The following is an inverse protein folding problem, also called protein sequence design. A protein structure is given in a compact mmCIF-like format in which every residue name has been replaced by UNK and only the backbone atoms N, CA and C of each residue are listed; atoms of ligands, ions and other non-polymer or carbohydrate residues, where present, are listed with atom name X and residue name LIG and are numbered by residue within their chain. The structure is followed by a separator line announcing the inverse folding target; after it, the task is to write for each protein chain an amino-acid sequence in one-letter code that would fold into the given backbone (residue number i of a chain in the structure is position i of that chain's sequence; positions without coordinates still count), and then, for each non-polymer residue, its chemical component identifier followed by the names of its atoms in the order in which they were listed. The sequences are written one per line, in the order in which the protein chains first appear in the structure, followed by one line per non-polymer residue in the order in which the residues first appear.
data_IF_709490601910
#
_entry.id   IF_709490601910
#
_cell.length_a   1.000
_cell.length_b   1.000
_cell.length_c   1.000
_cell.angle_alpha   90.00
_cell.angle_beta   90.00
_cell.angle_gamma   90.00
#
_symmetry.space_group_name_H-M   'P 1'
#
loop_
_entity.id
_entity.type
_entity.pdbx_description
1 polymer ?
#
# COMPACT_ATOMS: atom_id res chain seq x y z
N UNK A 1 54.35 -17.27 29.52
CA UNK A 1 54.14 -16.42 27.97
C UNK A 1 52.84 -15.99 28.06
N UNK A 2 52.28 -15.09 27.39
CA UNK A 2 51.36 -14.24 27.38
C UNK A 2 50.53 -15.26 25.71
N UNK A 3 49.23 -15.86 26.11
CA UNK A 3 48.66 -16.27 24.83
C UNK A 3 48.34 -15.49 24.05
N UNK A 4 48.91 -16.04 22.71
CA UNK A 4 48.87 -14.91 21.57
C UNK A 4 47.23 -14.74 21.47
N UNK A 5 46.49 -13.43 21.00
CA UNK A 5 45.41 -13.10 20.56
C UNK A 5 44.81 -14.47 19.18
N UNK A 6 46.00 -15.01 18.45
CA UNK A 6 44.98 -15.94 17.48
C UNK A 6 45.05 -17.31 18.24
N UNK A 7 45.78 -17.80 19.46
CA UNK A 7 45.45 -18.75 20.56
C UNK A 7 44.39 -18.67 20.99
N UNK A 8 43.21 -17.34 21.08
CA UNK A 8 42.39 -16.87 21.73
C UNK A 8 41.16 -16.80 20.75
N UNK A 9 41.08 -16.61 19.92
CA UNK A 9 40.40 -16.82 18.62
C UNK A 9 40.39 -18.13 18.13
N UNK A 10 41.25 -18.90 18.16
CA UNK A 10 41.22 -20.15 17.35
C UNK A 10 40.58 -20.90 18.50
N UNK A 11 40.39 -20.67 19.95
CA UNK A 11 40.12 -21.29 20.76
C UNK A 11 38.68 -21.06 20.64
N UNK A 12 38.39 -20.09 21.02
CA UNK A 12 37.09 -19.22 20.66
C UNK A 12 36.07 -19.82 19.75
N UNK A 13 36.21 -20.23 19.18
CA UNK A 13 35.57 -21.25 17.83
C UNK A 13 35.79 -22.60 17.56
N UNK A 14 36.60 -23.21 18.50
CA UNK A 14 36.62 -24.76 18.38
C UNK A 14 36.23 -25.62 19.68
N UNK A 15 35.17 -24.89 20.50
CA UNK A 15 34.44 -25.41 21.53
C UNK A 15 32.97 -25.64 20.99
N UNK A 16 33.17 -26.66 20.14
CA UNK A 16 32.12 -27.01 19.12
C UNK A 16 31.03 -27.91 19.63
N UNK A 17 31.28 -28.19 21.17
CA UNK A 17 30.38 -29.07 21.75
C UNK A 17 29.22 -28.56 23.05
N UNK A 18 29.16 -27.33 23.19
CA UNK A 18 28.18 -26.89 24.26
C UNK A 18 27.44 -25.74 24.29
N UNK A 19 27.52 -25.28 22.91
CA UNK A 19 26.70 -24.02 22.12
C UNK A 19 25.59 -24.84 21.65
N UNK A 20 24.38 -25.15 22.43
CA UNK A 20 22.91 -24.96 22.60
C UNK A 20 23.27 -23.76 21.88
N UNK A 21 22.76 -23.62 20.77
CA UNK A 21 22.26 -22.46 19.49
C UNK A 21 21.04 -21.32 20.12
N UNK A 22 20.84 -21.58 21.63
CA UNK A 22 18.89 -20.67 22.05
C UNK A 22 19.54 -18.98 21.44
N UNK A 23 20.62 -18.73 21.49
CA UNK A 23 20.62 -17.11 21.02
C UNK A 23 20.87 -16.47 19.61
N UNK A 24 20.82 -17.60 18.79
CA UNK A 24 20.69 -17.39 17.04
C UNK A 24 19.22 -17.77 16.83
N UNK A 25 18.10 -18.51 17.71
CA UNK A 25 16.93 -18.73 17.57
C UNK A 25 16.13 -17.47 18.39
N UNK A 26 16.55 -16.83 19.15
CA UNK A 26 15.70 -15.59 19.89
C UNK A 26 15.66 -14.02 18.62
N UNK A 27 17.43 -13.92 18.10
CA UNK A 27 17.80 -13.20 17.25
C UNK A 27 16.81 -13.38 15.88
N UNK A 28 16.67 -14.74 15.58
CA UNK A 28 15.43 -14.09 13.88
C UNK A 28 14.33 -14.41 14.33
N UNK A 29 13.81 -15.24 15.68
CA UNK A 29 12.39 -14.76 16.40
C UNK A 29 12.17 -12.99 16.56
N UNK A 30 13.23 -12.12 17.02
CA UNK A 30 12.84 -11.22 17.36
C UNK A 30 12.86 -10.08 16.29
N UNK A 31 14.04 -10.42 14.60
CA UNK A 31 14.39 -9.67 13.39
C UNK A 31 12.66 -9.90 12.73
N UNK A 32 12.05 -11.20 13.00
CA UNK A 32 10.76 -11.76 12.34
C UNK A 32 9.84 -10.65 12.84
N UNK A 33 9.43 -10.99 14.45
CA UNK A 33 8.53 -10.03 15.15
C UNK A 33 8.50 -8.20 15.08
N UNK A 34 9.52 -8.34 14.73
CA UNK A 34 10.28 -6.39 14.23
C UNK A 34 9.70 -5.96 13.14
N UNK A 35 9.93 -6.85 11.64
CA UNK A 35 9.67 -6.43 10.37
C UNK A 35 8.06 -6.70 10.48
N UNK A 36 7.22 -7.40 11.11
CA UNK A 36 6.26 -7.57 11.04
C UNK A 36 5.21 -6.38 11.96
N UNK A 37 5.38 -5.96 12.85
CA UNK A 37 5.07 -5.66 14.17
C UNK A 37 5.46 -4.03 13.47
N UNK A 38 6.32 -3.58 13.16
CA UNK A 38 6.64 -2.72 11.80
C UNK A 38 6.01 -1.87 11.08
N UNK A 39 5.20 -3.24 10.11
CA UNK A 39 4.70 -2.98 9.16
C UNK A 39 3.58 -2.92 9.75
N UNK A 40 2.83 -4.05 10.71
CA UNK A 40 1.57 -3.48 11.70
C UNK A 40 1.41 -1.92 12.18
N UNK A 41 2.10 -1.71 12.69
CA UNK A 41 2.25 -0.09 12.96
C UNK A 41 2.05 0.57 11.77
N UNK A 42 2.83 0.72 10.32
CA UNK A 42 2.49 1.84 9.62
C UNK A 42 1.29 1.61 9.02
N UNK A 43 0.70 0.40 9.06
CA UNK A 43 -0.76 -0.16 7.99
C UNK A 43 -1.91 0.54 8.82
N UNK A 44 -1.24 0.26 10.25
CA UNK A 44 -2.12 1.14 11.00
C UNK A 44 -2.64 3.14 11.40
N UNK A 45 -1.36 3.78 10.88
CA UNK A 45 -1.18 4.54 10.63
C UNK A 45 -1.51 4.91 9.64
N UNK A 46 -1.53 4.45 8.64
CA UNK A 46 -2.15 4.57 6.32
C UNK A 46 -3.69 4.51 6.59
N UNK A 47 -3.93 3.69 7.56
CA UNK A 47 -5.37 3.54 8.36
C UNK A 47 -5.71 4.60 8.51
N UNK A 48 -5.14 5.54 9.41
CA UNK A 48 -5.69 6.42 10.30
C UNK A 48 -5.59 8.13 9.78
N UNK A 49 -4.49 7.85 9.12
CA UNK A 49 -4.28 9.08 7.63
C UNK A 49 -5.33 9.10 6.99
N UNK A 50 -5.73 8.21 6.25
CA UNK A 50 -6.62 8.04 4.88
C UNK A 50 -7.89 8.85 5.46
N UNK A 51 -8.55 8.35 6.87
CA UNK A 51 -9.49 8.45 7.32
C UNK A 51 -9.75 10.05 7.32
N UNK A 52 -8.37 10.78 8.57
CA UNK A 52 -8.53 11.92 8.84
C UNK A 52 -8.41 12.99 7.17
N UNK A 53 -7.64 12.45 6.03
CA UNK A 53 -7.63 12.69 4.94
C UNK A 53 -9.10 13.17 4.09
N UNK A 54 -9.50 12.00 4.68
CA UNK A 54 -11.03 12.23 3.77
C UNK A 54 -12.02 12.88 4.40
N UNK A 55 -12.10 13.64 5.59
CA UNK A 55 -12.50 14.36 6.02
C UNK A 55 -12.04 15.87 5.76
N UNK A 56 -10.77 15.80 5.53
CA UNK A 56 -9.96 16.88 5.07
C UNK A 56 -10.32 17.58 3.91
N UNK A 57 -10.54 16.50 2.68
CA UNK A 57 -11.09 16.89 1.48
C UNK A 57 -12.41 16.87 1.28
N UNK A 58 -13.11 16.27 2.52
CA UNK A 58 -14.46 16.58 2.39
C UNK A 58 -14.89 18.28 2.22
N UNK A 59 -14.16 18.75 3.63
CA UNK A 59 -14.65 20.14 3.97
C UNK A 59 -14.04 21.00 2.58
N UNK A 60 -12.78 20.76 2.69
CA UNK A 60 -11.96 21.60 1.56
C UNK A 60 -12.87 21.98 0.67
N UNK A 61 -13.75 20.61 0.23
CA UNK A 61 -14.06 20.95 -1.28
C UNK A 61 -15.55 21.67 -1.13
N UNK A 62 -15.86 21.84 0.25
CA UNK A 62 -17.06 22.72 0.06
C UNK A 62 -16.74 24.12 0.23
N UNK A 63 -14.99 24.18 0.20
CA UNK A 63 -14.63 25.75 0.74
C UNK A 63 -14.79 26.27 -1.16
N UNK A 64 -14.10 25.81 -1.76
CA UNK A 64 -13.68 25.90 -2.92
C UNK A 64 -14.89 24.98 -4.10
N UNK A 65 -15.64 24.76 -3.58
CA UNK A 65 -17.31 24.78 -4.29
C UNK A 65 -17.61 23.46 -5.71
N UNK A 66 -16.25 22.36 -5.09
CA UNK A 66 -16.19 21.03 -5.64
C UNK A 66 -17.03 19.73 -4.74
N UNK A 67 -18.13 20.31 -4.12
CA UNK A 67 -18.39 19.21 -3.05
C UNK A 67 -19.31 18.21 -3.90
N UNK A 68 -19.94 17.55 -4.81
CA UNK A 68 -20.21 16.30 -5.89
C UNK A 68 -18.70 15.82 -5.65
N UNK A 69 -17.54 16.15 -5.60
CA UNK A 69 -15.91 15.57 -6.10
C UNK A 69 -15.48 14.71 -4.77
N UNK A 70 -15.73 15.79 -3.47
CA UNK A 70 -15.77 15.47 -2.71
C UNK A 70 -15.93 15.01 -1.22
N UNK A 71 -17.50 14.57 -2.11
CA UNK A 71 -18.36 13.16 -1.30
C UNK A 71 -18.16 12.01 -1.87
N UNK A 72 -17.65 12.25 -3.08
CA UNK A 72 -17.19 10.85 -3.83
C UNK A 72 -16.14 10.46 -3.42
N UNK A 73 -14.99 11.08 -3.38
CA UNK A 73 -13.91 10.61 -2.63
C UNK A 73 -14.19 10.12 -0.77
N UNK A 74 -14.78 11.08 -0.42
CA UNK A 74 -14.53 10.89 0.94
C UNK A 74 -15.15 9.59 1.50
N UNK A 75 -16.39 9.23 0.02
CA UNK A 75 -17.55 7.74 0.31
C UNK A 75 -16.49 6.87 -0.06
N UNK A 76 -15.87 6.56 -0.81
CA UNK A 76 -14.49 6.12 -1.56
C UNK A 76 -13.40 5.90 -0.62
N UNK A 77 -12.95 6.91 0.08
CA UNK A 77 -11.85 6.73 1.22
C UNK A 77 -12.48 6.00 2.19
N UNK A 78 -13.41 6.39 2.85
CA UNK A 78 -13.54 5.38 4.17
C UNK A 78 -14.27 4.14 3.83
N UNK A 79 -14.38 3.91 2.34
CA UNK A 79 -15.20 2.39 2.09
C UNK A 79 -13.35 1.84 2.57
N UNK A 80 -12.39 2.20 1.53
CA UNK A 80 -11.31 1.60 1.70
C UNK A 80 -10.68 1.89 2.74
N UNK A 81 -10.61 2.42 3.44
CA UNK A 81 -10.06 2.73 5.00
C UNK A 81 -11.11 1.40 5.49
N UNK A 82 -12.47 1.05 5.59
CA UNK A 82 -13.25 -0.01 6.03
C UNK A 82 -12.51 -1.19 5.88
N UNK A 83 -12.67 -1.39 4.65
CA UNK A 83 -11.69 -2.64 3.95
C UNK A 83 -10.35 -3.11 4.56
N UNK A 84 -9.34 -2.04 4.86
CA UNK A 84 -7.99 -2.42 5.02
C UNK A 84 -8.41 -2.47 6.59
N UNK A 85 -9.13 -1.88 7.44
CA UNK A 85 -9.19 -2.54 8.79
C UNK A 85 -9.45 -3.97 8.97
N UNK A 86 -10.67 -4.61 8.10
CA UNK A 86 -10.48 -5.90 8.21
C UNK A 86 -9.52 -6.51 7.79
N UNK A 87 -8.84 -6.74 6.54
CA UNK A 87 -7.59 -6.77 6.65
C UNK A 87 -6.49 -6.61 7.87
N UNK A 88 -6.55 -5.55 8.78
CA UNK A 88 -5.60 -5.75 9.64
C UNK A 88 -5.98 -6.44 10.30
N UNK A 89 -7.26 -6.37 10.73
CA UNK A 89 -8.10 -7.72 11.46
C UNK A 89 -7.44 -8.68 11.39
N UNK A 90 -7.53 -9.39 9.85
CA UNK A 90 -7.22 -10.58 9.83
C UNK A 90 -5.49 -10.90 10.05
N UNK A 91 -4.69 -9.77 10.09
CA UNK A 91 -3.11 -9.76 10.26
C UNK A 91 -2.71 -10.52 12.03
N UNK A 92 -3.90 -9.82 12.80
CA UNK A 92 -3.69 -10.01 13.91
C UNK A 92 -4.08 -11.39 14.47
N UNK A 93 -4.46 -12.38 13.69
CA UNK A 93 -4.96 -13.61 13.49
C UNK A 93 -3.68 -14.49 12.98
N UNK A 94 -2.76 -14.13 12.77
CA UNK A 94 -1.30 -14.87 12.87
C UNK A 94 -1.04 -15.33 13.82
N UNK A 95 -0.49 -16.62 14.42
CA UNK A 95 0.15 -16.90 15.51
C UNK A 95 1.57 -16.29 16.06
N UNK A 96 1.88 -15.93 16.72
CA UNK A 96 3.34 -15.36 17.24
C UNK A 96 3.73 -16.43 17.69
N UNK A 97 3.30 -17.53 18.79
CA UNK A 97 3.92 -18.96 18.64
C UNK A 97 4.29 -19.64 18.75
N UNK A 98 4.41 -19.84 17.11
CA UNK A 98 5.03 -20.64 16.19
C UNK A 98 6.58 -20.78 15.94
N UNK A 99 7.04 -21.13 14.85
CA UNK A 99 8.59 -20.82 14.45
C UNK A 99 8.27 -19.75 13.84
N UNK A 100 10.04 -19.10 14.17
CA UNK A 100 9.95 -17.67 13.24
C UNK A 100 9.72 -17.81 11.82
N UNK A 101 9.83 -19.23 11.21
CA UNK A 101 10.16 -19.62 9.61
C UNK A 101 8.22 -19.49 9.25
N UNK A 102 7.51 -20.19 10.46
CA UNK A 102 5.99 -20.67 9.72
C UNK A 102 5.60 -19.02 10.06
N UNK A 103 5.94 -18.18 11.61
CA UNK A 103 5.38 -16.81 11.28
C UNK A 103 6.06 -15.85 10.31
N UNK A 104 6.95 -15.87 9.68
CA UNK A 104 7.02 -15.35 8.46
C UNK A 104 6.18 -15.60 7.13
N UNK A 105 6.24 -16.80 6.73
CA UNK A 105 6.00 -17.69 6.00
C UNK A 105 4.17 -17.29 5.80
N UNK A 106 3.49 -17.01 7.35
CA UNK A 106 1.70 -16.79 7.11
C UNK A 106 2.29 -15.56 7.06
N UNK A 107 2.89 -14.73 7.42
CA UNK A 107 2.98 -13.09 6.89
C UNK A 107 2.72 -13.05 5.53
N UNK A 108 3.85 -13.60 4.73
CA UNK A 108 3.68 -13.57 3.43
C UNK A 108 2.94 -14.37 2.77
N UNK A 109 2.50 -14.91 3.04
CA UNK A 109 0.75 -16.20 2.21
C UNK A 109 -0.27 -14.48 2.61
N UNK A 110 -0.60 -13.93 3.77
CA UNK A 110 -1.48 -12.97 4.28
C UNK A 110 -1.00 -11.89 3.18
N UNK A 111 0.31 -11.64 3.33
CA UNK A 111 0.69 -10.21 2.30
C UNK A 111 0.16 -10.48 0.83
N UNK A 112 0.75 -12.07 0.01
CA UNK A 112 0.60 -11.70 -1.05
C UNK A 112 -1.17 -11.94 -1.19
N UNK A 113 -1.77 -12.55 -0.50
CA UNK A 113 -3.41 -12.29 -0.45
C UNK A 113 -4.03 -11.26 -0.70
N UNK A 114 -3.23 -10.18 0.32
CA UNK A 114 -3.20 -8.79 0.57
C UNK A 114 -3.66 -7.76 -0.82
N UNK A 115 -2.38 -8.28 -1.46
CA UNK A 115 -1.87 -7.66 -2.84
C UNK A 115 -3.01 -7.79 -3.95
N UNK A 116 -2.99 -9.36 -4.24
CA UNK A 116 -4.07 -9.56 -4.98
C UNK A 116 -5.60 -9.28 -4.79
N UNK A 117 -5.67 -8.80 -3.65
CA UNK A 117 -7.19 -8.91 -3.64
C UNK A 117 -7.34 -7.29 -3.69
N UNK A 118 -6.06 -6.75 -3.70
CA UNK A 118 -5.95 -4.90 -3.73
C UNK A 118 -5.64 -4.59 -4.96
N UNK A 119 -4.95 -5.68 -5.78
CA UNK A 119 -4.82 -5.42 -7.26
C UNK A 119 -6.41 -5.61 -8.31
N UNK A 120 -7.06 -6.46 -7.39
CA UNK A 120 -8.57 -6.46 -7.84
C UNK A 120 -9.97 -5.19 -7.89
N UNK A 121 -9.63 -4.64 -6.35
CA UNK A 121 -9.82 -3.30 -6.36
C UNK A 121 -9.55 -2.20 -7.11
N UNK A 122 -8.36 -2.47 -7.48
CA UNK A 122 -7.57 -0.88 -8.15
C UNK A 122 -8.67 -0.43 -9.69
N UNK A 123 -8.38 -2.23 -9.86
CA UNK A 123 -9.37 -1.80 -11.70
C UNK A 123 -10.67 -1.23 -11.28
N UNK A 124 -11.18 -1.39 -10.20
CA UNK A 124 -12.72 -0.05 -9.62
C UNK A 124 -12.57 1.05 -9.30
N UNK A 125 -11.49 0.99 -8.09
CA UNK A 125 -10.72 2.67 -7.14
C UNK A 125 -10.26 3.11 -8.48
N UNK A 126 -9.48 3.43 -9.74
CA UNK A 126 -9.27 4.31 -10.21
C UNK A 126 -10.04 4.75 -11.20
N UNK A 127 -11.06 4.11 -12.24
CA UNK A 127 -12.29 4.58 -12.70
C UNK A 127 -13.28 5.67 -11.59
N UNK A 128 -13.32 5.14 -10.63
CA UNK A 128 -14.12 5.53 -9.55
C UNK A 128 -13.75 7.14 -9.17
N UNK A 129 -12.43 7.07 -9.03
CA UNK A 129 -11.36 8.32 -9.09
C UNK A 129 -11.56 9.39 -10.15
N UNK A 130 -11.06 8.69 -11.45
CA UNK A 130 -11.37 9.52 -12.45
C UNK A 130 -12.75 10.04 -12.77
N UNK A 131 -13.69 9.66 -12.37
CA UNK A 131 -15.15 9.85 -12.86
C UNK A 131 -15.37 11.10 -11.24
N UNK A 132 -14.72 10.67 -10.13
CA UNK A 132 -15.13 12.01 -8.90
C UNK A 132 -14.30 12.79 -9.29
N UNK A 133 -13.12 13.32 -9.77
CA UNK A 133 -12.29 13.67 -10.38
C UNK A 133 -12.80 14.69 -11.74
N UNK A 134 -13.08 14.01 -12.76
CA UNK A 134 -14.00 14.83 -14.18
C UNK A 134 -15.47 15.64 -13.27
N UNK A 135 -16.09 14.84 -12.36
CA UNK A 135 -17.06 15.34 -12.15
C UNK A 135 -17.12 16.86 -11.10
N UNK A 136 -15.92 16.72 -10.58
CA UNK A 136 -15.37 17.88 -9.50
C UNK A 136 -14.88 19.37 -10.77
N UNK A 137 -13.85 18.65 -11.64
CA UNK A 137 -13.25 19.45 -12.59
C UNK A 137 -14.40 20.29 -13.68
N UNK A 138 -15.23 19.65 -14.13
CA UNK A 138 -16.43 20.34 -15.23
C UNK A 138 -17.01 21.48 -14.50
N UNK A 139 -17.45 21.10 -13.05
CA UNK A 139 -18.23 22.32 -11.93
C UNK A 139 -17.29 23.38 -11.70
N UNK A 140 -15.66 23.41 -11.95
CA UNK A 140 -15.31 24.49 -11.64
C UNK A 140 -15.10 25.49 -12.55
N UNK A 141 -15.11 26.97 -12.21
CA UNK A 141 -14.90 28.30 -12.83
C UNK A 141 -13.95 28.00 -13.15
N UNK A 142 -12.89 27.79 -12.66
CA UNK A 142 -11.53 28.06 -13.16
C UNK A 142 -10.97 27.30 -14.31
N UNK A 143 -11.78 26.15 -14.50
CA UNK A 143 -11.34 24.94 -15.37
C UNK A 143 -12.33 25.53 -16.60
N UNK A 144 -13.28 25.80 -16.24
CA UNK A 144 -14.05 25.90 -17.48
C UNK A 144 -13.50 27.08 -18.23
N UNK A 145 -13.10 28.45 -17.46
CA UNK A 145 -12.47 29.80 -17.97
C UNK A 145 -11.07 29.08 -19.27
N UNK A 146 -10.22 28.43 -18.21
CA UNK A 146 -8.79 28.06 -19.15
C UNK A 146 -9.34 26.76 -20.43
N UNK A 147 -10.30 26.43 -20.48
CA UNK A 147 -10.93 26.04 -21.90
C UNK A 147 -11.87 26.75 -22.24
N UNK A 148 -12.40 27.23 -22.17
CA UNK A 148 -12.82 28.99 -23.20
C UNK A 148 -11.86 29.51 -23.35
N UNK A 149 -10.80 30.06 -22.91
CA UNK A 149 -9.35 30.56 -23.40
C UNK A 149 -8.10 29.87 -24.10
N UNK A 150 -8.45 28.23 -24.02
CA UNK A 150 -7.84 27.51 -24.71
C UNK A 150 -8.65 26.83 -26.07
N UNK A 151 -9.78 26.80 -26.06
CA UNK A 151 -10.83 26.89 -27.59
C UNK A 151 -11.37 28.11 -28.20
N UNK A 152 -10.62 28.86 -27.82
CA UNK A 152 -11.03 30.17 -28.28
C UNK A 152 -12.61 30.80 -28.78
N UNK A 153 -13.55 30.49 -28.18
CA UNK A 153 -14.88 29.96 -28.79
C UNK A 153 -15.53 29.15 -29.02
N UNK A 154 -14.65 28.70 -29.82
CA UNK A 154 -15.69 26.90 -29.95
C UNK A 154 -17.25 26.69 -29.44
N UNK A 155 -17.81 26.53 -30.25
CA UNK A 155 -19.24 26.24 -29.81
C UNK A 155 -18.97 24.66 -29.50
N UNK A 156 -18.73 24.35 -28.41
CA UNK A 156 -18.84 22.84 -28.66
C UNK A 156 -20.49 21.85 -28.86
N UNK A 157 -20.67 20.25 -28.89
CA UNK A 157 -22.07 20.01 -28.63
C UNK A 157 -22.18 19.50 -27.62
N UNK A 158 -23.50 20.39 -26.51
CA UNK A 158 -23.73 19.91 -25.30
C UNK A 158 -25.11 19.41 -25.37
N UNK A 159 -24.73 18.04 -24.49
CA UNK A 159 -25.76 17.68 -23.96
C UNK A 159 -25.86 17.66 -22.51
N UNK A 160 -26.91 17.98 -21.89
CA UNK A 160 -27.38 18.46 -20.71
C UNK A 160 -26.62 19.34 -19.68
N UNK A 161 -26.67 20.18 -20.51
CA UNK A 161 -24.49 21.00 -19.90
C UNK A 161 -23.67 20.49 -19.71
N UNK A 162 -23.14 19.43 -20.49
CA UNK A 162 -21.91 19.02 -20.57
C UNK A 162 -21.46 18.76 -22.08
N UNK A 163 -20.35 19.03 -22.44
CA UNK A 163 -19.71 18.90 -23.87
C UNK A 163 -19.44 17.47 -24.29
N UNK A 164 -19.93 17.07 -25.21
CA UNK A 164 -19.67 15.63 -25.70
C UNK A 164 -18.18 15.38 -25.51
N UNK A 165 -17.58 16.07 -26.09
CA UNK A 165 -15.97 15.80 -25.77
C UNK A 165 -15.40 16.19 -24.64
N UNK A 166 -15.98 16.35 -23.81
CA UNK A 166 -15.33 16.22 -22.41
C UNK A 166 -15.70 14.33 -22.00
N UNK A 167 -17.30 14.11 -22.00
CA UNK A 167 -17.75 12.83 -21.76
C UNK A 167 -16.91 11.68 -22.29
N UNK A 168 -16.77 11.66 -23.82
CA UNK A 168 -15.53 11.15 -24.57
C UNK A 168 -14.02 11.00 -24.10
N UNK A 169 -13.71 12.16 -23.53
CA UNK A 169 -11.95 11.96 -22.74
C UNK A 169 -12.40 11.62 -21.29
N UNK A 170 -13.20 11.30 -20.23
CA UNK A 170 -13.11 10.89 -19.57
C UNK A 170 -13.36 9.40 -19.50
N UNK A 171 -14.50 9.04 -20.63
CA UNK A 171 -14.86 7.52 -20.92
C UNK A 171 -13.32 7.23 -21.48
N UNK A 172 -12.77 7.51 -22.38
CA UNK A 172 -11.45 7.27 -22.43
C UNK A 172 -10.51 6.55 -21.51
N UNK A 173 -10.37 8.15 -20.11
CA UNK A 173 -9.73 7.82 -19.10
C UNK A 173 -9.74 6.45 -18.10
N UNK A 174 -11.21 6.54 -18.26
CA UNK A 174 -11.76 5.35 -17.17
C UNK A 174 -11.30 4.08 -17.65
N UNK A 175 -11.99 3.80 -19.28
CA UNK A 175 -11.24 3.00 -19.64
C UNK A 175 -9.83 2.55 -19.41
N UNK A 176 -9.03 3.50 -20.08
CA UNK A 176 -7.65 3.19 -19.45
C UNK A 176 -6.99 2.79 -17.90
N UNK A 177 -7.94 3.79 -17.00
CA UNK A 177 -7.71 3.06 -15.74
C UNK A 177 -7.75 1.83 -14.83
N UNK A 178 -9.15 1.78 -15.70
CA UNK A 178 -9.77 -0.06 -15.72
C UNK A 178 -8.31 -1.04 -15.83
N UNK A 179 -7.95 -0.90 -17.01
CA UNK A 179 -7.26 -1.46 -17.80
C UNK A 179 -6.18 -1.69 -16.90
N UNK A 180 -5.15 -0.46 -16.26
CA UNK A 180 -3.81 -0.04 -16.08
C UNK A 180 -4.15 -0.21 -14.59
N UNK A 181 -5.31 -0.18 -13.75
CA UNK A 181 -5.31 -0.41 -12.27
C UNK A 181 -4.55 -0.73 -11.45
N UNK A 182 -4.74 -2.19 -12.14
CA UNK A 182 -3.89 -3.22 -10.61
C UNK A 182 -1.73 -2.85 -11.29
N UNK A 183 -2.12 -2.30 -12.14
CA UNK A 183 0.24 -2.07 -12.04
C UNK A 183 -0.05 -0.92 -11.52
N UNK A 184 -1.30 0.46 -11.67
CA UNK A 184 -0.85 1.24 -10.60
C UNK A 184 -0.60 0.99 -9.45
N UNK A 185 -2.00 0.16 -8.95
CA UNK A 185 -1.08 0.14 -7.80
C UNK A 185 -0.01 -0.94 -7.26
N UNK A 186 0.57 -1.93 -7.51
CA UNK A 186 1.43 -2.38 -7.80
C UNK A 186 2.88 -1.36 -7.73
N UNK A 187 2.67 -0.28 -8.17
CA UNK A 187 3.35 0.63 -8.66
C UNK A 187 3.30 1.54 -6.99
N UNK A 188 1.83 1.91 -6.73
CA UNK A 188 1.87 2.57 -5.60
C UNK A 188 2.51 1.70 -4.36
N UNK A 189 2.16 0.51 -3.97
CA UNK A 189 2.92 -0.55 -3.25
C UNK A 189 4.08 -0.45 -3.16
N UNK A 190 4.57 -0.45 -4.06
CA UNK A 190 6.33 -0.85 -4.23
C UNK A 190 7.20 0.47 -4.01
N UNK A 191 6.19 1.71 -4.18
CA UNK A 191 6.98 3.14 -3.25
C UNK A 191 7.09 2.97 -2.24
N UNK A 192 5.62 2.60 -1.49
CA UNK A 192 5.45 2.81 -0.23
C UNK A 192 6.16 1.49 0.76
N UNK A 193 6.37 0.31 -0.52
CA UNK A 193 6.06 -1.00 0.99
C UNK A 193 7.33 -1.68 0.16
N UNK A 194 7.99 -0.99 -0.91
CA UNK A 194 8.85 -2.22 -1.49
C UNK A 194 10.22 -2.38 -0.67
N UNK A 195 10.78 -1.81 0.06
CA UNK A 195 11.72 -1.98 0.62
C UNK A 195 11.31 -3.54 1.76
N UNK A 196 10.21 -3.15 2.32
CA UNK A 196 9.46 -4.10 3.81
C UNK A 196 9.99 -5.43 2.80
N UNK A 197 8.80 -5.21 1.89
CA UNK A 197 8.56 -6.79 1.13
C UNK A 197 10.05 -7.30 0.87
N UNK A 198 11.07 -6.54 0.38
CA UNK A 198 12.17 -6.72 0.10
C UNK A 198 12.79 -7.35 1.23
N UNK A 199 12.79 -6.96 2.55
CA UNK A 199 13.55 -7.55 3.62
C UNK A 199 12.28 -8.42 4.00
N UNK A 200 11.14 -8.81 3.28
CA UNK A 200 10.93 -10.01 4.35
C UNK A 200 11.35 -11.14 3.36
N UNK A 201 11.32 -11.05 2.27
CA UNK A 201 12.01 -11.70 0.95
C UNK A 201 13.29 -12.42 1.46
N UNK A 202 13.92 -11.54 2.00
CA UNK A 202 15.53 -11.81 2.32
C UNK A 202 15.61 -12.56 3.45
N UNK A 203 14.78 -12.03 4.46
CA UNK A 203 14.67 -13.03 5.67
C UNK A 203 13.88 -14.23 5.59
N UNK A 204 13.29 -14.43 4.67
CA UNK A 204 12.16 -16.29 4.22
C UNK A 204 13.55 -16.90 3.51
N UNK A 205 14.12 -16.13 2.76
CA UNK A 205 15.30 -17.16 2.09
C UNK A 205 16.27 -17.53 3.29
N UNK A 206 17.11 -16.84 3.81
CA UNK A 206 17.97 -16.52 4.84
C UNK A 206 17.51 -17.92 6.16
N UNK A 207 16.28 -18.26 6.25
CA UNK A 207 15.67 -19.33 7.06
C UNK A 207 15.47 -20.28 6.33
N UNK A 208 15.32 -20.60 5.52
CA UNK A 208 15.25 -21.44 3.95
C UNK A 208 16.60 -22.55 3.42
N UNK A 209 17.67 -21.38 3.55
CA UNK A 209 18.98 -21.99 3.55
C UNK A 209 19.61 -22.90 5.11
N UNK A 210 19.35 -21.93 5.78
CA UNK A 210 19.57 -22.40 7.43
C UNK A 210 18.84 -24.04 7.72
N UNK A 211 17.66 -24.24 7.24
CA UNK A 211 16.97 -25.58 7.28
C UNK A 211 17.59 -26.51 6.41
N UNK A 212 18.55 -26.21 5.32
CA UNK A 212 18.76 -27.03 4.42
C UNK A 212 20.16 -27.41 4.43
N UNK A 213 20.80 -26.86 5.55
CA UNK A 213 22.08 -27.46 6.06
C UNK A 213 21.98 -28.33 6.99
#
# INVERSE_FOLDING_TARGET
MKKSIESIWKNGFLDKETILLPKLNNLSSQKSIHIIDKFKRRFKININALIVFSFIILVISFIVKIQIMGILIFILLNIVAIINKKLLKSLKKIDKNVSSYWYLKSFDTWMQAQIAFNMKMSRYIYPYVTIALSSGFWYSSSFQKALDDLFGGYNPYIIYGIPIYWVIVTLCIVILSTIFGARIYKWDLNLVYGSTLKKLDELIKDMETLRTQ
#
